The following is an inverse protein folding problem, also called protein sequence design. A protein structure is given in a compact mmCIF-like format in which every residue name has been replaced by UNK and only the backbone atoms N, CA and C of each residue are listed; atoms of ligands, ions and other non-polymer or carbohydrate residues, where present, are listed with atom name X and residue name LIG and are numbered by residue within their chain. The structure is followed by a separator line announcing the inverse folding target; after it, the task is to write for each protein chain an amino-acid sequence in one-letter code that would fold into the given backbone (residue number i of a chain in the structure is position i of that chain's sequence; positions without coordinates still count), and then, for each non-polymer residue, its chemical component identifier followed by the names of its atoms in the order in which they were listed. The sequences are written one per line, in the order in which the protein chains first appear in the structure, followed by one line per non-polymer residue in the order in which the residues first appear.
data_IF_355272129871
#
_entry.id   IF_355272129871
#
_cell.length_a   1.000
_cell.length_b   1.000
_cell.length_c   1.000
_cell.angle_alpha   90.00
_cell.angle_beta   90.00
_cell.angle_gamma   90.00
#
_symmetry.space_group_name_H-M   'P 1'
#
loop_
_entity.id
_entity.type
_entity.pdbx_description
1 polymer ?
#
# COMPACT_ATOMS: atom_id res chain seq x y z
N UNK A 1 12.94 -4.38 2.70
CA UNK A 1 13.43 -3.15 3.93
C UNK A 1 13.46 -3.15 5.08
N UNK A 2 14.01 -3.07 5.73
CA UNK A 2 14.56 -2.92 7.43
C UNK A 2 13.41 -2.13 7.99
N UNK A 3 12.55 -2.17 8.65
CA UNK A 3 11.39 -0.96 9.14
C UNK A 3 12.17 -0.82 10.65
N UNK A 4 13.57 -0.93 10.86
CA UNK A 4 13.73 -0.94 12.48
C UNK A 4 14.83 0.43 11.61
N UNK A 5 15.43 0.17 10.77
CA UNK A 5 16.59 1.31 10.01
C UNK A 5 15.65 2.29 9.66
N UNK A 6 14.32 2.36 9.41
CA UNK A 6 13.34 3.69 8.80
C UNK A 6 13.17 3.99 10.02
N UNK A 7 12.55 3.43 10.65
CA UNK A 7 12.46 4.11 12.17
C UNK A 7 13.17 5.01 12.86
N UNK A 8 14.33 4.33 12.20
CA UNK A 8 15.31 4.93 13.39
C UNK A 8 15.79 6.30 12.69
N UNK A 9 15.78 6.49 11.40
CA UNK A 9 16.21 7.61 10.43
C UNK A 9 14.50 8.66 10.89
N UNK A 10 13.90 8.20 10.75
CA UNK A 10 12.62 9.13 11.13
C UNK A 10 12.74 9.72 12.30
N UNK A 11 12.98 8.88 13.69
CA UNK A 11 13.20 9.30 15.08
C UNK A 11 14.60 10.74 15.08
N UNK A 12 15.51 10.09 14.22
CA UNK A 12 17.17 11.07 14.30
C UNK A 12 16.58 12.24 13.32
N UNK A 13 15.72 12.66 12.62
CA UNK A 13 15.62 13.23 11.57
C UNK A 13 16.23 13.23 10.07
N UNK A 14 16.88 12.03 9.87
CA UNK A 14 17.67 12.10 8.69
C UNK A 14 16.90 11.08 7.75
N UNK A 15 15.78 11.12 8.27
CA UNK A 15 14.91 10.82 6.54
C UNK A 15 14.68 11.32 5.68
N UNK A 16 15.30 10.78 4.45
CA UNK A 16 15.15 11.29 3.08
C UNK A 16 14.03 11.11 2.30
N UNK A 17 13.01 12.42 1.68
CA UNK A 17 11.90 11.51 1.11
C UNK A 17 12.37 11.61 -0.34
N UNK A 18 12.13 10.81 -0.99
CA UNK A 18 12.56 10.76 -2.72
C UNK A 18 11.01 11.43 -3.21
N UNK A 19 11.10 12.45 -3.14
CA UNK A 19 10.08 12.89 -3.84
C UNK A 19 9.60 12.56 -5.67
N UNK A 20 8.37 11.90 -6.05
CA UNK A 20 8.88 12.05 -7.58
C UNK A 20 7.52 12.04 -7.57
N UNK A 21 6.70 12.61 -9.41
CA UNK A 21 5.75 13.00 -9.81
C UNK A 21 5.25 11.03 -10.26
N UNK A 22 3.97 10.83 -9.64
CA UNK A 22 3.56 9.44 -10.04
C UNK A 22 2.15 8.88 -10.30
N UNK A 23 1.43 8.31 -10.70
CA UNK A 23 0.14 8.45 -10.54
C UNK A 23 -0.58 7.30 -9.47
N UNK A 24 -1.23 7.89 -8.95
CA UNK A 24 -1.63 6.83 -7.42
C UNK A 24 -2.34 6.02 -8.23
N UNK A 25 -3.20 5.76 -8.85
CA UNK A 25 -4.06 4.83 -9.48
C UNK A 25 -3.78 3.56 -9.85
N UNK A 26 -2.21 4.26 -10.46
CA UNK A 26 -1.29 2.73 -10.63
C UNK A 26 -1.22 2.18 -9.78
N UNK A 27 -0.27 3.37 -8.69
CA UNK A 27 -0.01 2.33 -7.37
C UNK A 27 -1.10 1.74 -6.53
N UNK A 28 -2.52 1.82 -6.82
CA UNK A 28 -3.68 1.29 -5.63
C UNK A 28 -4.11 0.25 -6.34
N UNK A 29 -3.88 -0.03 -8.22
CA UNK A 29 -4.04 -0.67 -8.74
C UNK A 29 -3.01 -2.22 -8.68
N UNK A 30 -2.02 -1.50 -8.80
CA UNK A 30 -1.10 -2.81 -8.51
C UNK A 30 -1.08 -3.31 -7.32
N UNK A 31 -1.29 -2.24 -5.91
CA UNK A 31 -1.47 -3.23 -4.49
C UNK A 31 -2.99 -3.89 -4.98
N UNK A 32 -3.45 -3.63 -5.29
CA UNK A 32 -5.07 -4.14 -5.31
C UNK A 32 -5.27 -5.76 -5.76
N UNK A 33 -3.75 -5.39 -6.96
CA UNK A 33 -3.71 -6.91 -7.94
C UNK A 33 -2.86 -8.08 -7.67
N UNK A 34 -1.73 -7.60 -6.05
CA UNK A 34 -0.95 -8.50 -5.90
C UNK A 34 -1.76 -9.00 -4.42
N UNK A 35 -2.91 -8.21 -3.65
CA UNK A 35 -3.65 -8.84 -2.67
C UNK A 35 -4.40 -10.01 -3.18
N UNK A 36 -5.39 -9.43 -4.52
CA UNK A 36 -6.15 -10.41 -5.25
C UNK A 36 -5.71 -11.62 -5.47
N UNK A 37 -4.23 -12.06 -5.24
CA UNK A 37 -3.68 -13.10 -5.76
C UNK A 37 -2.78 -13.90 -4.21
N UNK A 38 -3.07 -12.93 -3.12
CA UNK A 38 -2.34 -13.36 -1.78
C UNK A 38 -3.14 -14.49 -1.51
N UNK A 39 -2.13 -15.45 -1.14
CA UNK A 39 -2.76 -16.87 -0.37
C UNK A 39 -3.29 -16.46 0.86
N UNK A 40 -3.41 -15.84 2.00
CA UNK A 40 -4.39 -15.37 3.17
C UNK A 40 -5.82 -14.92 2.67
N UNK A 41 -5.96 -14.15 2.02
CA UNK A 41 -6.46 -13.61 1.05
C UNK A 41 -7.39 -14.72 0.41
N UNK A 42 -6.97 -15.19 -0.01
CA UNK A 42 -7.59 -16.46 -1.44
C UNK A 42 -8.42 -17.95 -0.13
N UNK A 43 -7.46 -18.13 0.94
CA UNK A 43 -7.70 -19.26 2.19
C UNK A 43 -8.74 -18.68 2.69
N UNK A 44 -8.81 -16.82 3.11
CA UNK A 44 -10.03 -16.72 3.54
C UNK A 44 -11.11 -16.39 3.00
N UNK A 45 -11.39 -16.35 1.66
CA UNK A 45 -12.37 -15.92 1.00
C UNK A 45 -12.39 -14.67 0.82
N UNK A 46 -11.55 -14.08 0.76
CA UNK A 46 -11.88 -12.25 1.25
C UNK A 46 -11.82 -11.72 -0.11
N UNK A 47 -12.78 -10.91 -0.58
CA UNK A 47 -12.74 -9.72 -1.62
C UNK A 47 -11.76 -8.70 -1.24
N UNK A 48 -11.46 -7.92 -2.28
CA UNK A 48 -10.54 -6.93 -2.56
C UNK A 48 -11.08 -5.91 -3.48
N UNK A 49 -11.79 -4.85 -3.26
CA UNK A 49 -12.23 -4.18 -3.68
C UNK A 49 -11.52 -2.17 -3.78
N UNK A 50 -11.56 -1.84 -4.68
CA UNK A 50 -11.25 -0.32 -4.88
C UNK A 50 -11.65 0.24 -5.16
N UNK A 51 -12.58 1.18 -4.45
CA UNK A 51 -13.70 2.47 -5.16
C UNK A 51 -13.51 3.76 -5.08
N UNK A 52 -12.82 3.43 -6.23
CA UNK A 52 -12.14 4.94 -6.64
C UNK A 52 -12.95 5.69 -7.62
N UNK A 53 -12.50 6.88 -8.47
CA UNK A 53 -13.56 7.70 -9.63
C UNK A 53 -13.05 6.82 -10.69
N UNK A 54 -13.85 6.32 -11.88
CA UNK A 54 -13.87 5.84 -12.78
C UNK A 54 -13.21 6.74 -13.24
N UNK A 55 -11.82 6.56 -14.48
CA UNK A 55 -11.55 7.38 -15.45
C UNK A 55 -10.52 8.53 -15.32
N UNK A 56 -10.37 8.53 -13.97
CA UNK A 56 -9.22 9.76 -13.67
C UNK A 56 -7.81 9.64 -13.29
N UNK A 57 -7.31 9.65 -14.21
CA UNK A 57 -5.29 9.85 -13.30
C UNK A 57 -5.28 10.75 -12.17
N UNK A 58 -5.06 10.34 -11.20
CA UNK A 58 -4.22 11.43 -9.94
C UNK A 58 -2.92 11.75 -10.16
N UNK A 59 -2.52 12.41 -10.29
CA UNK A 59 -1.07 12.96 -10.33
C UNK A 59 -0.27 13.26 -8.98
N UNK A 60 0.36 12.77 -8.17
CA UNK A 60 0.86 13.57 -7.10
C UNK A 60 2.29 13.19 -6.61
N UNK A 61 2.72 14.19 -6.03
CA UNK A 61 4.31 14.49 -5.87
C UNK A 61 4.28 13.80 -3.98
N UNK A 62 5.57 12.87 -4.28
CA UNK A 62 5.38 12.46 -2.67
C UNK A 62 6.66 10.98 -3.07
N UNK A 63 7.02 10.45 -1.99
CA UNK A 63 7.76 9.06 -2.11
C UNK A 63 7.01 7.64 -2.66
N UNK A 64 7.07 7.67 -3.73
CA UNK A 64 6.26 6.72 -3.91
C UNK A 64 6.41 5.33 -3.21
N UNK A 65 7.80 4.55 -3.57
CA UNK A 65 8.09 3.53 -2.57
C UNK A 65 7.63 3.30 -0.66
N UNK A 66 7.79 4.50 0.00
CA UNK A 66 7.44 4.71 0.82
C UNK A 66 5.95 4.44 1.28
N UNK A 67 5.41 5.07 -0.12
CA UNK A 67 4.30 5.30 0.52
C UNK A 67 2.75 3.95 0.08
N UNK A 68 3.74 2.90 -1.00
CA UNK A 68 3.50 1.95 -0.96
C UNK A 68 3.76 1.12 -0.17
N UNK A 69 4.75 0.99 0.56
CA UNK A 69 5.03 0.45 2.05
C UNK A 69 3.96 0.27 2.97
N UNK A 70 3.64 1.79 3.28
CA UNK A 70 2.27 1.98 3.78
C UNK A 70 1.40 1.55 3.86
N UNK A 71 0.95 1.14 2.45
CA UNK A 71 -0.43 1.20 2.24
C UNK A 71 -0.02 -0.70 2.63
N UNK A 72 0.82 -1.34 1.84
CA UNK A 72 1.21 -3.01 2.32
C UNK A 72 1.10 -3.04 3.91
N UNK A 73 1.38 -2.09 4.68
CA UNK A 73 1.44 -2.39 6.04
C UNK A 73 0.00 -2.42 6.37
N UNK A 74 -0.87 -1.08 6.03
CA UNK A 74 -2.29 -1.21 6.25
C UNK A 74 -2.99 -2.24 5.17
N UNK A 75 -2.28 -3.26 4.38
CA UNK A 75 -3.48 -4.28 3.93
C UNK A 75 -3.40 -5.68 4.29
N UNK A 76 -1.92 -5.75 5.11
CA UNK A 76 -1.44 -6.64 6.06
C UNK A 76 -2.07 -7.10 7.24
N UNK A 77 -2.32 -5.54 7.96
CA UNK A 77 -3.23 -5.40 8.67
C UNK A 77 -4.50 -5.80 8.82
N UNK A 78 -5.11 -5.31 7.48
CA UNK A 78 -6.53 -5.57 6.93
C UNK A 78 -6.95 -7.22 6.78
N UNK A 79 -6.21 -8.03 6.03
CA UNK A 79 -6.23 -9.35 5.73
C UNK A 79 -5.82 -9.85 7.39
N UNK A 80 -4.62 -9.57 8.27
CA UNK A 80 -4.37 -10.19 9.52
C UNK A 80 -5.69 -10.32 10.08
N UNK A 81 -6.32 -9.11 10.21
CA UNK A 81 -7.32 -9.16 11.75
C UNK A 81 -9.11 -8.68 10.72
N UNK A 82 -8.71 -9.30 9.54
CA UNK A 82 -10.38 -9.61 9.10
C UNK A 82 -10.00 -11.04 8.58
N UNK A 83 -11.45 -11.86 9.73
CA UNK A 83 -11.29 -13.38 9.16
C UNK A 83 -12.72 -13.85 8.36
N UNK A 84 -14.01 -12.69 8.43
CA UNK A 84 -14.51 -12.70 7.38
C UNK A 84 -14.89 -11.51 6.66
N UNK A 85 -15.82 -11.39 5.74
CA UNK A 85 -15.89 -10.28 4.90
C UNK A 85 -17.31 -10.46 3.44
N UNK A 86 -17.27 -9.61 2.72
CA UNK A 86 -18.10 -9.81 1.34
C UNK A 86 -16.84 -9.88 0.37
#
# INVERSE_FOLDING_TARGET
MNDIIDIAQIESGQLSISESEFDLMTLMNEVRDIYKLNKSVLKKQLEIELNLPQNQSIKIISDQARLKQVIFNLMNNAVKFTDSGN
#
